data_IF_441872571182
#
_entry.id   IF_441872571182
#
_cell.length_a   1.000
_cell.length_b   1.000
_cell.length_c   1.000
_cell.angle_alpha   90.00
_cell.angle_beta   90.00
_cell.angle_gamma   90.00
#
_symmetry.space_group_name_H-M   'P 1'
#
loop_
_entity.id
_entity.type
_entity.pdbx_description
1 polymer ?
#
# COMPACT_ATOMS: atom_id res chain seq x y z
N UNK A 1 -6.63 16.50 9.64
CA UNK A 1 -6.43 15.37 9.65
C UNK A 1 -7.40 14.42 8.92
N UNK A 2 -6.98 13.15 8.19
CA UNK A 2 -7.50 12.62 6.97
C UNK A 2 -6.84 11.11 7.15
N UNK A 3 -7.93 10.31 7.54
CA UNK A 3 -7.54 8.64 7.48
C UNK A 3 -8.48 7.96 6.91
N UNK A 4 -8.28 6.77 6.03
CA UNK A 4 -8.69 6.25 5.04
C UNK A 4 -8.38 4.81 5.50
N UNK A 5 -9.40 3.74 5.28
CA UNK A 5 -9.21 2.55 5.73
C UNK A 5 -10.04 1.80 4.40
N UNK A 6 -8.76 1.36 3.29
CA UNK A 6 -9.30 -0.03 2.35
C UNK A 6 -9.08 -1.20 2.92
N UNK A 7 -9.75 -1.78 2.59
CA UNK A 7 -9.83 -3.60 2.88
C UNK A 7 -9.24 -4.53 1.66
N UNK A 8 -8.39 -4.80 1.51
CA UNK A 8 -7.94 -5.65 0.14
C UNK A 8 -8.00 -7.52 0.55
N UNK A 9 -9.67 -7.85 -0.19
CA UNK A 9 -9.99 -9.26 0.26
C UNK A 9 -9.17 -9.83 -0.24
N UNK A 10 -8.72 -9.49 -1.35
CA UNK A 10 -7.49 -10.74 -2.22
C UNK A 10 -6.49 -10.58 -2.39
N UNK A 11 -5.86 -8.84 -1.76
CA UNK A 11 -4.21 -8.43 -1.97
C UNK A 11 -3.36 -9.25 -1.14
N UNK A 12 -2.68 -9.37 -1.88
CA UNK A 12 -1.51 -10.52 -1.83
C UNK A 12 -0.86 -9.77 -0.22
N UNK A 13 -0.20 -10.91 0.98
CA UNK A 13 0.18 -10.20 1.89
C UNK A 13 1.76 -10.71 2.25
N UNK A 14 2.70 -11.63 1.18
CA UNK A 14 3.86 -12.10 1.65
C UNK A 14 4.84 -11.19 0.53
N UNK A 15 4.40 -10.19 -0.11
CA UNK A 15 5.01 -9.39 -0.89
C UNK A 15 6.04 -10.60 -2.22
N UNK A 16 5.62 -11.40 -2.41
CA UNK A 16 6.28 -12.29 -3.63
C UNK A 16 5.84 -12.28 -4.63
N UNK A 17 4.91 -11.29 -5.17
CA UNK A 17 3.85 -10.83 -6.14
C UNK A 17 4.66 -10.02 -7.12
N UNK A 18 4.41 -10.02 -8.45
CA UNK A 18 4.87 -9.66 -9.74
C UNK A 18 4.38 -7.93 -10.08
N UNK A 19 5.72 -7.31 -10.09
CA UNK A 19 5.38 -5.73 -10.26
C UNK A 19 4.47 -5.55 -11.38
N UNK A 20 4.22 -6.10 -12.65
CA UNK A 20 3.63 -6.11 -13.95
C UNK A 20 2.44 -6.89 -13.84
N UNK A 21 2.01 -7.53 -12.90
CA UNK A 21 0.95 -8.23 -12.59
C UNK A 21 -0.06 -8.04 -11.36
N UNK A 22 -0.29 -6.71 -10.97
CA UNK A 22 -0.82 -5.83 -9.80
C UNK A 22 -2.28 -6.67 -9.80
N UNK A 23 -2.96 -6.36 -10.71
CA UNK A 23 -4.35 -6.64 -10.46
C UNK A 23 -4.73 -8.49 -10.95
N UNK A 24 -3.87 -9.34 -11.71
CA UNK A 24 -4.04 -10.49 -11.16
C UNK A 24 -3.48 -11.10 -10.36
N UNK A 25 -1.93 -11.72 -10.05
CA UNK A 25 -1.26 -12.21 -9.11
C UNK A 25 -1.08 -11.54 -8.21
N UNK A 26 -1.22 -10.65 -7.96
CA UNK A 26 -1.56 -9.77 -6.46
C UNK A 26 -2.21 -9.01 -5.81
N UNK A 27 -3.63 -9.83 -6.53
CA UNK A 27 -5.21 -9.82 -5.90
C UNK A 27 -5.53 -8.14 -5.69
N UNK A 28 -6.01 -7.94 -6.87
CA UNK A 28 -6.33 -6.67 -7.11
C UNK A 28 -5.51 -4.92 -6.39
N UNK A 29 -4.23 -5.66 -6.16
CA UNK A 29 -2.91 -4.58 -5.55
C UNK A 29 -2.91 -2.75 -6.19
N UNK A 30 -3.56 -3.23 -7.93
CA UNK A 30 -3.71 -2.16 -8.63
C UNK A 30 -4.62 -1.16 -7.86
N UNK A 31 -6.15 -1.53 -7.55
CA UNK A 31 -6.67 -0.65 -6.90
C UNK A 31 -6.33 0.00 -6.01
N UNK A 32 -5.42 -0.94 -4.84
CA UNK A 32 -5.30 -0.46 -3.38
C UNK A 32 -3.63 0.77 -3.85
N UNK A 33 -3.33 0.38 -4.80
CA UNK A 33 -2.07 1.46 -4.97
C UNK A 33 -2.91 2.63 -5.56
N UNK A 34 -3.94 2.67 -6.51
CA UNK A 34 -4.70 3.97 -6.63
C UNK A 34 -5.09 4.63 -5.55
N UNK A 35 -5.73 4.14 -4.81
CA UNK A 35 -6.11 4.78 -3.31
C UNK A 35 -5.17 5.35 -2.53
N UNK A 36 -3.80 5.05 -2.37
CA UNK A 36 -2.59 5.58 -1.85
C UNK A 36 -2.58 6.74 -2.76
N UNK A 37 -2.43 6.86 -3.89
CA UNK A 37 -2.17 7.73 -5.01
C UNK A 37 -3.10 9.17 -4.77
N UNK A 38 -4.21 8.50 -4.69
CA UNK A 38 -5.67 9.86 -4.72
C UNK A 38 -5.45 10.19 -3.35
N UNK A 39 -5.32 9.04 -2.17
CA UNK A 39 -5.05 9.62 -0.95
C UNK A 39 -3.49 11.16 -0.60
N UNK A 40 -2.82 10.85 -1.37
CA UNK A 40 -1.84 11.55 -1.22
C UNK A 40 -1.51 12.58 -2.37
N UNK A 41 -1.52 12.64 -3.52
CA UNK A 41 -0.54 13.00 -4.39
C UNK A 41 -1.02 14.62 -5.13
N UNK A 42 -0.37 15.19 -4.69
CA UNK A 42 -1.35 16.37 -5.26
C UNK A 42 -0.01 16.80 -6.43
N UNK A 43 -0.60 18.22 -7.27
CA UNK A 43 0.50 18.65 -8.39
C UNK A 43 2.20 18.82 -8.27
N UNK A 44 1.90 19.19 -6.63
CA UNK A 44 3.34 20.16 -6.34
C UNK A 44 3.95 19.22 -5.29
N UNK A 45 2.72 18.37 -4.78
CA UNK A 45 3.41 18.04 -3.29
C UNK A 45 2.78 16.87 -2.90
N UNK A 46 2.87 16.27 -1.96
CA UNK A 46 2.16 15.25 -1.10
C UNK A 46 1.29 15.56 0.26
N UNK A 47 -0.06 15.12 0.76
CA UNK A 47 -1.14 15.73 1.55
C UNK A 47 -0.14 15.43 2.64
N UNK A 48 0.34 16.23 3.76
CA UNK A 48 0.76 15.64 4.81
C UNK A 48 0.27 15.53 5.47
N UNK A 49 -1.31 15.78 5.71
CA UNK A 49 -2.65 15.46 6.96
C UNK A 49 -3.25 14.12 6.78
N UNK A 50 -2.62 13.74 5.88
CA UNK A 50 -3.15 11.91 5.32
C UNK A 50 -2.86 11.06 5.89
N UNK A 51 -3.67 9.78 6.48
CA UNK A 51 -2.96 8.79 6.37
C UNK A 51 -3.54 7.67 5.82
N UNK A 52 -3.32 6.66 5.03
CA UNK A 52 -3.98 5.12 4.53
C UNK A 52 -3.66 3.89 4.74
N UNK A 53 -4.40 3.10 5.53
CA UNK A 53 -4.24 1.93 5.88
C UNK A 53 -4.61 1.38 5.16
N UNK A 54 -4.20 0.16 4.20
CA UNK A 54 -4.29 -0.69 3.24
C UNK A 54 -4.41 -2.01 4.35
N UNK A 55 -5.63 -2.96 4.67
CA UNK A 55 -5.57 -4.07 5.39
C UNK A 55 -5.91 -5.05 3.77
N UNK A 56 -4.49 -6.23 4.03
CA UNK A 56 -4.49 -7.25 3.28
C UNK A 56 -4.81 -8.54 3.37
N UNK A 57 -6.21 -9.01 2.88
CA UNK A 57 -6.48 -10.27 3.72
C UNK A 57 -6.32 -11.53 2.81
N UNK A 58 -5.54 -11.38 1.24
CA UNK A 58 -5.05 -12.43 0.64
C UNK A 58 -4.44 -13.22 0.92
N UNK A 59 -3.70 -14.62 0.72
CA UNK A 59 -2.92 -15.72 0.55
C UNK A 59 -3.14 -16.24 2.26
N UNK A 60 -2.25 -17.03 2.69
CA UNK A 60 -2.00 -17.95 3.51
C UNK A 60 -1.01 -16.60 5.12
N UNK A 61 -0.54 -16.03 4.81
CA UNK A 61 0.21 -15.04 5.51
C UNK A 61 -0.75 -14.03 6.08
N UNK A 62 -2.14 -13.91 5.76
CA UNK A 62 -2.86 -13.18 6.18
C UNK A 62 -3.43 -13.15 7.47
N UNK A 63 -3.66 -11.64 7.78
CA UNK A 63 -3.79 -10.38 7.87
C UNK A 63 -2.99 -9.89 8.05
N UNK A 64 -2.05 -8.75 7.13
CA UNK A 64 -1.24 -7.67 7.26
C UNK A 64 -2.01 -6.08 6.82
N UNK A 65 -1.26 -5.41 7.56
CA UNK A 65 -1.71 -3.88 7.38
C UNK A 65 -0.64 -3.31 7.20
N UNK A 66 -1.04 -2.54 5.64
CA UNK A 66 0.35 -1.23 5.21
C UNK A 66 -0.03 0.10 5.38
N UNK A 67 0.80 0.85 6.88
CA UNK A 67 0.10 2.27 6.90
C UNK A 67 1.14 2.92 5.88
N UNK A 68 0.64 4.09 5.36
CA UNK A 68 1.01 5.25 4.66
C UNK A 68 1.31 6.82 5.97
N UNK A 69 2.10 7.27 6.13
CA UNK A 69 2.06 8.53 6.62
C UNK A 69 2.41 9.92 5.99
N UNK A 70 1.18 10.43 5.45
CA UNK A 70 1.91 11.27 4.66
C UNK A 70 2.73 12.65 4.84
N UNK A 71 3.06 12.54 6.15
CA UNK A 71 4.01 13.90 7.17
C UNK A 71 5.12 13.30 6.85
N UNK A 72 5.71 11.42 7.10
CA UNK A 72 6.79 11.08 6.77
C UNK A 72 7.19 10.42 5.76
N UNK A 73 5.99 9.60 4.76
CA UNK A 73 6.47 8.73 3.93
C UNK A 73 7.12 9.83 2.65
N UNK A 74 8.25 8.90 2.21
CA UNK A 74 9.54 9.27 1.25
C UNK A 74 9.56 8.07 0.02
N UNK A 75 9.49 8.75 -1.25
CA UNK A 75 9.96 8.05 -2.47
C UNK A 75 8.52 7.49 -2.97
N UNK A 76 7.28 8.23 -2.70
CA UNK A 76 5.84 7.67 -3.31
C UNK A 76 5.88 8.80 -4.55
N UNK A 77 5.42 7.97 -5.36
CA UNK A 77 5.27 8.70 -6.94
C UNK A 77 4.18 8.84 -7.57
N UNK A 78 3.68 9.11 -8.16
CA UNK A 78 2.49 8.99 -9.06
C UNK A 78 1.89 8.10 -9.87
N UNK A 79 3.01 7.27 -10.19
CA UNK A 79 2.51 6.03 -11.09
C UNK A 79 2.49 4.87 -10.11
N UNK A 80 1.64 3.86 -10.53
CA UNK A 80 1.32 2.53 -9.92
C UNK A 80 2.59 1.70 -9.51
N UNK A 81 3.65 1.70 -10.21
CA UNK A 81 4.77 0.64 -10.19
C UNK A 81 5.68 0.69 -9.05
N UNK A 82 6.01 1.88 -8.85
CA UNK A 82 6.98 2.40 -7.68
C UNK A 82 6.01 2.66 -6.15
N UNK A 83 5.11 2.52 -6.28
CA UNK A 83 4.08 2.23 -5.10
C UNK A 83 4.04 1.11 -4.36
N UNK A 84 3.65 0.03 -5.89
CA UNK A 84 3.36 -0.55 -5.56
C UNK A 84 4.59 -1.59 -5.06
N UNK A 85 5.77 -1.25 -5.52
CA UNK A 85 7.22 -1.58 -4.55
C UNK A 85 7.16 -1.23 -3.48
N UNK A 86 6.67 -0.10 -2.98
CA UNK A 86 6.94 0.10 -1.81
C UNK A 86 6.01 -0.55 -0.84
N UNK A 87 4.91 -0.73 -1.51
CA UNK A 87 3.92 -2.04 -0.46
C UNK A 87 4.65 -3.16 -0.71
N UNK A 88 5.17 -3.72 -1.65
CA UNK A 88 6.23 -5.57 -1.48
C UNK A 88 6.86 -5.05 -0.70
N UNK A 89 7.74 -4.28 -0.56
CA UNK A 89 9.12 -3.76 0.22
C UNK A 89 8.64 -4.02 1.89
N UNK A 90 7.43 -3.21 2.20
CA UNK A 90 7.06 -3.45 3.03
C UNK A 90 6.81 -4.57 3.77
N UNK A 91 5.64 -5.30 3.09
CA UNK A 91 5.30 -7.19 2.97
C UNK A 91 6.55 -8.04 3.38
N UNK A 92 7.81 -7.57 2.77
CA UNK A 92 9.28 -8.34 2.87
C UNK A 92 9.53 -8.24 4.12
N UNK A 93 9.14 -7.14 4.73
CA UNK A 93 9.86 -6.78 6.02
C UNK A 93 8.90 -7.62 7.39
N UNK A 94 10.05 -8.44 8.54
CA UNK A 94 9.10 -9.06 9.66
C UNK A 94 8.47 -7.83 10.22
N UNK A 95 7.02 -8.28 10.40
CA UNK A 95 6.13 -7.64 11.13
C UNK A 95 6.66 -7.13 12.37
N UNK A 96 6.82 -5.97 13.03
CA UNK A 96 7.31 -5.24 14.16
C UNK A 96 6.27 -6.17 15.19
N UNK A 97 7.55 -6.38 16.62
CA UNK A 97 6.53 -7.34 17.62
C UNK A 97 5.63 -6.42 18.46
N UNK A 98 5.59 -4.99 18.02
CA UNK A 98 4.59 -3.86 18.87
C UNK A 98 4.16 -2.59 17.44
N UNK A 99 3.28 -2.75 16.92
CA UNK A 99 2.76 -1.99 16.02
C UNK A 99 3.69 -2.18 14.52
#
# INVERSE_FOLDING_TARGET
MRYFVITGHKAATDGSFKLDDLAGGAGRMDILVRCVNSAFVMSHNLRKDAEIYLVLEGGEDAPKTVRFEGATVKYLNPDERSTASLIRNALLKKVPKEG
#
